data_IF_095302185652
#
_entry.id   IF_095302185652
#
_cell.length_a   1.000
_cell.length_b   1.000
_cell.length_c   1.000
_cell.angle_alpha   90.00
_cell.angle_beta   90.00
_cell.angle_gamma   90.00
#
_symmetry.space_group_name_H-M   'P 1'
#
loop_
_entity.id
_entity.type
_entity.pdbx_description
1 polymer ?
#
# COMPACT_ATOMS: atom_id res chain seq x y z
N UNK A 1 38.48 -62.57 -5.85
CA UNK A 1 36.83 -61.55 -5.18
C UNK A 1 35.88 -62.78 -4.75
N UNK A 2 35.92 -63.03 -3.53
CA UNK A 2 34.66 -63.33 -2.51
C UNK A 2 34.81 -62.56 -1.32
N UNK A 3 34.08 -61.53 -1.60
CA UNK A 3 33.54 -60.32 -0.57
C UNK A 3 32.72 -60.60 -0.17
N UNK A 4 32.55 -61.75 1.04
CA UNK A 4 31.52 -62.36 2.04
C UNK A 4 30.94 -61.24 2.51
N UNK A 5 30.19 -60.07 1.87
CA UNK A 5 29.32 -59.18 3.04
C UNK A 5 28.88 -60.23 3.87
N UNK A 6 28.86 -59.78 5.37
CA UNK A 6 28.21 -60.50 6.64
C UNK A 6 26.46 -60.48 6.54
N UNK A 7 25.78 -61.07 6.28
CA UNK A 7 24.55 -60.92 6.73
C UNK A 7 23.91 -60.51 7.63
N UNK A 8 22.78 -60.16 7.69
CA UNK A 8 22.33 -59.22 8.87
C UNK A 8 21.74 -59.83 10.07
N UNK A 9 22.49 -60.08 11.05
CA UNK A 9 22.47 -60.92 12.16
C UNK A 9 24.00 -61.69 12.54
N UNK A 10 24.62 -61.36 11.56
CA UNK A 10 26.49 -62.29 11.49
C UNK A 10 27.26 -61.11 12.50
N UNK A 11 26.99 -59.89 12.82
CA UNK A 11 27.48 -58.93 13.92
C UNK A 11 26.77 -58.65 14.87
N UNK A 12 26.89 -59.11 15.86
CA UNK A 12 26.70 -58.89 17.47
C UNK A 12 25.14 -58.84 17.57
N UNK A 13 24.25 -59.57 18.67
CA UNK A 13 23.09 -59.08 18.87
C UNK A 13 22.60 -58.02 19.15
N UNK A 14 21.54 -57.71 18.84
CA UNK A 14 21.31 -56.17 19.33
C UNK A 14 21.46 -55.60 20.96
N UNK A 15 21.23 -57.42 21.62
CA UNK A 15 21.46 -57.43 22.66
C UNK A 15 23.14 -57.21 23.28
N UNK A 16 23.92 -57.10 22.24
CA UNK A 16 25.70 -57.35 23.08
C UNK A 16 25.92 -56.34 22.55
N UNK A 17 25.13 -55.51 21.31
CA UNK A 17 25.24 -54.45 20.93
C UNK A 17 25.22 -53.15 21.98
N UNK A 18 23.98 -53.58 22.74
CA UNK A 18 23.68 -52.93 24.02
C UNK A 18 23.83 -52.75 24.82
N UNK A 19 24.60 -53.99 25.48
CA UNK A 19 25.78 -54.45 26.74
C UNK A 19 26.82 -53.50 26.55
N UNK A 20 27.57 -53.79 25.36
CA UNK A 20 29.24 -53.24 24.50
C UNK A 20 28.73 -51.72 24.57
N UNK A 21 27.72 -50.94 24.70
CA UNK A 21 26.90 -49.54 24.34
C UNK A 21 26.98 -49.12 25.83
N UNK A 22 26.82 -50.18 27.09
CA UNK A 22 26.70 -49.87 28.38
C UNK A 22 25.42 -49.35 28.64
N UNK A 23 24.38 -49.94 27.44
CA UNK A 23 23.20 -49.53 27.87
C UNK A 23 22.28 -50.46 28.91
N UNK A 24 21.54 -49.99 29.98
CA UNK A 24 21.00 -51.47 31.20
C UNK A 24 19.94 -52.06 30.22
N UNK A 25 19.59 -53.58 30.56
CA UNK A 25 18.82 -54.20 29.87
C UNK A 25 17.07 -53.56 29.55
N UNK A 26 16.35 -54.26 28.32
CA UNK A 26 15.33 -53.45 28.05
C UNK A 26 14.19 -54.05 28.88
N UNK A 27 14.41 -54.97 29.91
CA UNK A 27 13.47 -55.24 31.43
C UNK A 27 13.86 -54.43 32.07
N UNK A 28 15.15 -53.66 32.02
CA UNK A 28 15.06 -52.58 33.52
C UNK A 28 15.05 -51.10 33.10
N UNK A 29 14.84 -51.22 31.75
CA UNK A 29 14.32 -49.36 31.24
C UNK A 29 12.50 -49.17 32.09
N UNK A 30 12.68 -48.87 33.15
CA UNK A 30 11.60 -48.56 34.07
C UNK A 30 11.15 -47.03 32.54
N UNK A 31 10.25 -46.70 32.56
CA UNK A 31 9.75 -45.80 31.97
C UNK A 31 9.71 -44.37 33.03
N UNK A 32 10.94 -44.02 32.29
CA UNK A 32 11.38 -42.61 32.74
C UNK A 32 9.84 -41.61 32.59
N UNK A 33 9.61 -41.12 33.10
CA UNK A 33 9.05 -40.00 33.23
C UNK A 33 9.24 -38.98 32.59
N UNK A 34 9.60 -38.85 31.20
CA UNK A 34 9.85 -37.52 30.84
C UNK A 34 9.46 -36.35 30.96
N UNK A 35 9.61 -35.58 32.01
CA UNK A 35 9.30 -34.62 32.23
C UNK A 35 9.24 -33.74 30.58
N UNK A 36 8.88 -33.62 30.35
CA UNK A 36 8.76 -32.50 28.73
C UNK A 36 9.10 -31.24 28.97
N UNK A 37 10.21 -31.05 29.01
CA UNK A 37 10.32 -29.67 28.93
C UNK A 37 9.62 -28.86 27.43
N UNK A 38 8.62 -27.58 27.92
CA UNK A 38 7.96 -27.53 26.99
C UNK A 38 9.10 -27.20 25.42
N UNK A 39 8.50 -27.66 24.61
CA UNK A 39 9.37 -27.94 23.17
C UNK A 39 8.71 -26.34 23.08
N UNK A 40 9.97 -25.45 22.46
CA UNK A 40 9.00 -24.00 21.73
C UNK A 40 7.74 -24.42 20.90
N UNK A 41 6.88 -23.90 20.79
CA UNK A 41 5.42 -24.18 20.03
C UNK A 41 5.57 -23.90 19.08
N UNK A 42 5.98 -24.63 17.76
CA UNK A 42 6.28 -23.44 16.44
C UNK A 42 4.88 -23.43 16.12
N UNK A 43 4.90 -21.84 16.29
CA UNK A 43 3.94 -20.66 16.34
C UNK A 43 3.41 -21.57 14.93
N UNK A 44 2.40 -21.98 14.74
CA UNK A 44 1.58 -22.28 13.58
C UNK A 44 1.42 -20.79 12.69
N UNK A 45 2.21 -20.38 11.74
CA UNK A 45 1.95 -19.33 10.99
C UNK A 45 0.60 -19.37 10.53
N UNK A 46 -0.28 -18.79 11.64
CA UNK A 46 -1.78 -18.55 10.81
C UNK A 46 -2.31 -18.45 9.81
N UNK A 47 -2.22 -19.11 8.82
CA UNK A 47 -2.66 -19.28 7.39
C UNK A 47 -3.09 -17.70 7.69
N UNK A 48 -2.29 -16.48 6.62
CA UNK A 48 -2.35 -15.28 6.24
C UNK A 48 -4.34 -15.21 5.89
N UNK A 49 -4.91 -14.43 6.77
CA UNK A 49 -6.33 -14.61 6.24
C UNK A 49 -5.75 -13.99 5.46
N UNK A 50 -6.90 -14.62 3.82
CA UNK A 50 -7.19 -13.63 2.77
C UNK A 50 -7.74 -13.03 2.85
N UNK A 51 -7.90 -11.59 3.24
CA UNK A 51 -8.67 -10.57 3.28
C UNK A 51 -8.88 -9.28 1.74
N UNK A 52 -10.30 -10.72 1.51
CA UNK A 52 -10.50 -10.29 -0.46
C UNK A 52 -11.11 -9.25 -0.26
N UNK A 53 -11.97 -8.22 0.54
CA UNK A 53 -12.26 -6.81 0.99
C UNK A 53 -11.25 -6.36 0.79
N UNK A 54 -10.51 -6.03 1.79
CA UNK A 54 -9.07 -4.81 1.49
C UNK A 54 -8.79 -4.96 0.27
N UNK A 55 -8.26 -5.99 -0.54
CA UNK A 55 -8.41 -6.45 -2.42
C UNK A 55 -9.14 -5.46 -2.88
N UNK A 56 -10.30 -5.79 -2.89
CA UNK A 56 -11.45 -5.20 -3.69
C UNK A 56 -11.77 -3.88 -3.35
N UNK A 57 -11.57 -3.25 -2.20
CA UNK A 57 -11.43 -2.15 -2.14
C UNK A 57 -10.55 -1.43 -2.15
N UNK A 58 -9.07 -1.52 -1.86
CA UNK A 58 -7.87 -1.39 -2.99
C UNK A 58 -8.39 -0.59 -4.65
N UNK A 59 -8.57 -1.88 -4.93
CA UNK A 59 -8.80 -1.27 -6.44
C UNK A 59 -9.78 -0.80 -6.97
N UNK A 60 -10.90 -0.97 -6.44
CA UNK A 60 -11.96 -0.03 -7.01
C UNK A 60 -11.63 1.33 -6.01
N UNK A 61 -11.16 1.63 -5.47
CA UNK A 61 -10.28 3.31 -4.98
C UNK A 61 -9.61 3.53 -6.16
N UNK A 62 -8.59 2.98 -6.22
CA UNK A 62 -7.61 3.17 -7.35
C UNK A 62 -8.38 3.74 -8.66
N UNK A 63 -9.24 2.28 -9.24
CA UNK A 63 -9.78 3.16 -10.69
C UNK A 63 -10.55 3.99 -10.72
N UNK A 64 -11.67 3.92 -9.37
CA UNK A 64 -12.21 4.98 -8.97
C UNK A 64 -11.01 6.53 -9.43
N UNK A 65 -10.18 6.57 -8.56
CA UNK A 65 -9.38 7.45 -8.34
C UNK A 65 -9.07 8.03 -10.06
N UNK A 66 -8.10 6.79 -10.74
CA UNK A 66 -7.63 6.96 -11.60
C UNK A 66 -8.48 7.66 -12.46
N UNK A 67 -10.22 7.49 -13.10
CA UNK A 67 -11.03 7.96 -13.72
C UNK A 67 -11.23 9.63 -12.89
N UNK A 68 -11.01 9.85 -11.36
CA UNK A 68 -11.22 11.25 -11.20
C UNK A 68 -10.19 12.40 -11.52
N UNK A 69 -9.00 11.77 -11.51
CA UNK A 69 -7.63 11.94 -11.63
C UNK A 69 -7.24 12.37 -13.36
N UNK A 70 -7.86 11.62 -14.19
CA UNK A 70 -7.88 11.90 -15.43
C UNK A 70 -8.75 12.98 -16.02
N UNK A 71 -9.96 13.05 -14.99
CA UNK A 71 -11.24 13.95 -15.48
C UNK A 71 -10.73 15.41 -15.22
N UNK A 72 -10.01 15.68 -13.82
CA UNK A 72 -9.77 16.98 -12.98
C UNK A 72 -8.08 17.05 -14.01
N UNK A 73 -7.29 16.42 -14.26
CA UNK A 73 -6.13 16.65 -15.03
C UNK A 73 -6.40 17.96 -16.05
N UNK A 74 -7.78 16.91 -17.60
CA UNK A 74 -7.83 17.36 -18.41
C UNK A 74 -8.66 18.93 -18.23
N UNK A 75 -9.44 19.17 -16.74
CA UNK A 75 -10.04 20.32 -16.23
C UNK A 75 -9.13 21.43 -15.58
N UNK A 76 -7.79 21.17 -15.11
CA UNK A 76 -6.86 21.74 -14.90
C UNK A 76 -5.41 22.47 -16.55
N UNK A 77 -5.69 21.53 -17.82
CA UNK A 77 -5.51 21.81 -18.28
C UNK A 77 -5.60 23.04 -19.38
N UNK A 78 -7.08 22.91 -18.86
CA UNK A 78 -8.26 24.53 -19.47
C UNK A 78 -7.98 25.54 -18.39
N UNK A 79 -7.35 24.95 -16.98
CA UNK A 79 -7.93 25.69 -15.90
C UNK A 79 -8.36 27.45 -16.43
N UNK A 80 -8.51 28.42 -17.25
CA UNK A 80 -8.93 29.25 -17.83
C UNK A 80 -10.61 29.51 -17.38
N UNK A 81 -10.91 28.37 -18.13
CA UNK A 81 -11.83 28.18 -18.43
C UNK A 81 -13.20 27.33 -17.20
N UNK A 82 -12.58 26.30 -16.82
CA UNK A 82 -12.73 25.90 -15.19
C UNK A 82 -12.85 27.35 -14.63
N UNK A 83 -11.95 28.10 -14.03
CA UNK A 83 -12.45 29.03 -13.23
C UNK A 83 -13.16 30.26 -13.80
N UNK A 84 -13.16 30.57 -14.51
CA UNK A 84 -14.25 30.95 -15.63
C UNK A 84 -16.07 30.48 -15.41
N UNK A 85 -16.27 28.92 -15.17
CA UNK A 85 -17.16 28.40 -14.96
C UNK A 85 -17.16 28.77 -13.84
N UNK A 86 -16.28 28.22 -12.48
CA UNK A 86 -16.43 28.79 -11.20
C UNK A 86 -16.94 30.03 -10.75
N UNK A 87 -16.21 31.35 -11.31
CA UNK A 87 -16.70 32.62 -10.69
C UNK A 87 -18.28 32.99 -11.50
N UNK A 88 -18.98 32.40 -12.58
CA UNK A 88 -20.43 31.82 -13.16
C UNK A 88 -21.00 31.84 -11.88
N UNK A 89 -20.27 30.81 -11.38
CA UNK A 89 -20.97 29.57 -10.36
C UNK A 89 -20.96 30.72 -9.16
N UNK A 90 -20.26 31.55 -8.38
CA UNK A 90 -20.40 32.42 -7.51
C UNK A 90 -20.81 33.58 -8.00
N UNK A 91 -21.45 33.90 -8.87
CA UNK A 91 -22.01 35.07 -9.19
C UNK A 91 -21.12 36.29 -9.75
N UNK A 92 -19.70 36.16 -9.86
CA UNK A 92 -18.99 37.04 -9.76
C UNK A 92 -18.70 37.47 -11.58
N UNK A 93 -18.97 38.62 -11.97
CA UNK A 93 -19.55 38.95 -13.22
C UNK A 93 -18.57 39.56 -14.21
N UNK A 94 -17.42 39.22 -13.38
CA UNK A 94 -15.93 38.82 -14.39
C UNK A 94 -15.46 38.00 -14.66
N UNK A 95 -14.61 37.84 -15.70
CA UNK A 95 -13.70 36.69 -16.22
C UNK A 95 -12.39 36.75 -15.48
N UNK A 96 -11.90 35.16 -15.13
CA UNK A 96 -10.41 35.84 -14.89
C UNK A 96 -10.11 35.82 -16.30
N UNK A 97 -8.50 36.91 -15.52
CA UNK A 97 -7.98 37.47 -16.90
C UNK A 97 -6.57 36.97 -16.79
N UNK A 98 -5.59 36.29 -15.61
CA UNK A 98 -4.45 36.05 -15.81
C UNK A 98 -4.10 34.49 -16.38
N UNK A 99 -4.64 34.39 -17.48
CA UNK A 99 -4.12 33.61 -18.29
C UNK A 99 -3.11 32.86 -18.55
N UNK A 100 -1.62 33.71 -18.70
CA UNK A 100 -0.34 32.91 -18.75
C UNK A 100 -0.31 32.04 -17.29
N UNK A 101 -0.42 32.57 -16.55
CA UNK A 101 -0.38 32.05 -14.85
C UNK A 101 -1.28 31.07 -15.00
N UNK A 102 -2.85 31.10 -15.61
CA UNK A 102 -3.92 29.81 -15.68
C UNK A 102 -3.10 28.53 -16.32
N UNK A 103 -2.87 28.69 -17.31
CA UNK A 103 -2.29 27.85 -18.15
C UNK A 103 -0.68 27.11 -17.49
N UNK A 104 0.21 27.96 -17.10
CA UNK A 104 1.38 27.64 -16.74
C UNK A 104 1.23 26.92 -15.06
N UNK A 105 0.48 26.86 -14.16
CA UNK A 105 0.15 26.52 -12.62
C UNK A 105 -0.59 25.23 -12.97
N UNK A 106 -1.90 25.19 -13.93
CA UNK A 106 -2.85 24.67 -14.96
C UNK A 106 -2.40 22.98 -14.36
N UNK A 107 -1.14 23.41 -15.53
CA UNK A 107 -0.20 22.31 -16.24
C UNK A 107 0.28 21.68 -15.17
N UNK A 108 1.09 22.45 -14.15
CA UNK A 108 2.07 21.96 -13.15
C UNK A 108 0.68 21.43 -12.28
N UNK A 109 -0.02 21.81 -11.40
CA UNK A 109 -1.03 21.01 -11.05
C UNK A 109 -1.35 19.84 -12.00
N UNK A 110 -1.76 20.15 -12.97
CA UNK A 110 -2.22 18.56 -13.69
C UNK A 110 -0.89 17.28 -13.55
N UNK A 111 0.19 17.61 -13.79
CA UNK A 111 1.38 16.54 -13.57
C UNK A 111 1.79 16.51 -11.95
N UNK A 112 1.59 17.16 -11.14
CA UNK A 112 1.62 16.98 -9.99
C UNK A 112 0.23 16.08 -9.61
N UNK A 113 -0.69 16.43 -9.96
CA UNK A 113 -2.37 15.09 -10.01
C UNK A 113 -1.69 14.09 -10.40
N UNK A 114 -1.06 13.92 -11.42
CA UNK A 114 -1.37 12.33 -12.11
C UNK A 114 0.24 11.94 -11.36
N UNK A 115 1.02 12.20 -11.32
CA UNK A 115 2.25 12.11 -10.34
C UNK A 115 2.17 11.43 -9.04
N UNK A 116 1.42 12.49 -8.29
CA UNK A 116 0.82 11.92 -7.01
C UNK A 116 -0.15 10.68 -7.19
N UNK A 117 -1.19 10.53 -7.89
CA UNK A 117 -2.05 9.06 -8.46
C UNK A 117 -0.75 8.23 -8.31
N UNK A 118 0.14 8.68 -9.62
CA UNK A 118 0.98 7.19 -9.96
C UNK A 118 1.29 6.79 -8.75
N UNK A 119 2.09 7.43 -7.70
CA UNK A 119 3.09 6.88 -6.73
C UNK A 119 1.81 6.68 -5.47
N UNK A 120 0.89 6.69 -5.13
CA UNK A 120 -0.12 6.07 -4.58
C UNK A 120 -0.48 4.76 -5.09
N UNK A 121 -0.59 4.81 -6.44
CA UNK A 121 -1.05 3.82 -6.85
C UNK A 121 0.27 2.55 -6.93
N UNK A 122 1.38 2.84 -7.18
CA UNK A 122 2.90 2.24 -7.21
C UNK A 122 3.04 1.82 -5.36
N UNK A 123 2.16 2.63 -4.35
CA UNK A 123 2.47 2.32 -3.52
C UNK A 123 1.34 1.11 -2.93
N UNK A 124 0.41 1.62 -3.53
CA UNK A 124 -0.90 0.59 -2.91
C UNK A 124 -0.60 -1.01 -3.57
N UNK A 125 0.21 -0.67 -4.72
CA UNK A 125 0.35 -2.21 -5.67
C UNK A 125 1.52 -2.97 -4.56
N UNK A 126 2.29 -2.43 -4.38
CA UNK A 126 3.67 -2.89 -3.56
C UNK A 126 3.39 -3.60 -2.34
N UNK A 127 2.35 -2.76 -1.34
CA UNK A 127 1.48 -2.95 -0.29
C UNK A 127 0.71 -4.57 -0.40
N UNK A 128 -0.20 -3.94 -1.76
CA UNK A 128 -0.78 -5.68 -2.02
C UNK A 128 -0.10 -7.01 -2.00
N UNK A 129 1.07 -6.70 -2.81
CA UNK A 129 2.09 -7.55 -3.28
C UNK A 129 2.71 -7.94 -1.85
N UNK A 130 2.76 -8.02 -0.48
CA UNK A 130 3.44 -8.01 0.82
C UNK A 130 1.82 -8.39 1.41
N UNK A 131 0.76 -8.83 1.14
CA UNK A 131 -0.36 -8.92 1.87
C UNK A 131 -0.54 -8.37 3.57
N UNK A 132 0.07 -6.84 3.08
CA UNK A 132 -0.47 -6.12 4.42
C UNK A 132 -1.70 -4.93 4.19
N UNK A 133 -2.35 -4.09 4.78
CA UNK A 133 -3.51 -3.59 5.09
C UNK A 133 -3.53 -2.33 3.86
N UNK A 134 -4.03 -2.24 2.79
CA UNK A 134 -3.86 -1.41 1.54
C UNK A 134 -5.00 -0.07 1.41
N UNK A 135 -6.17 -0.84 1.89
CA UNK A 135 -7.13 0.37 2.03
C UNK A 135 -7.06 1.97 2.09
N UNK A 136 -7.04 2.16 3.30
CA UNK A 136 -5.89 4.03 3.67
C UNK A 136 -5.18 4.73 2.78
N UNK A 137 -4.08 3.67 2.20
CA UNK A 137 -3.29 4.43 1.41
C UNK A 137 -3.73 5.13 0.21
N UNK A 138 -4.54 4.32 -1.00
CA UNK A 138 -4.78 5.41 -1.77
C UNK A 138 -6.02 7.02 -1.64
N UNK A 139 -6.58 6.79 -0.10
CA UNK A 139 -7.33 7.82 0.51
C UNK A 139 -5.82 8.95 1.13
N UNK A 140 -5.39 8.01 1.70
CA UNK A 140 -4.05 9.37 2.68
C UNK A 140 -3.21 9.83 1.18
N UNK A 141 -3.09 9.15 0.08
CA UNK A 141 -2.50 9.75 -1.08
C UNK A 141 -3.41 11.02 -1.79
N UNK A 142 -4.49 10.18 -1.95
CA UNK A 142 -5.53 11.19 -2.73
C UNK A 142 -5.32 12.55 -1.69
N UNK A 143 -5.80 12.45 -0.41
CA UNK A 143 -5.55 13.75 0.50
C UNK A 143 -4.24 14.52 0.62
N UNK A 144 -3.24 13.88 0.61
CA UNK A 144 -2.11 14.57 0.19
C UNK A 144 -1.68 15.19 -1.50
N UNK A 145 -2.23 14.61 -2.09
CA UNK A 145 -2.24 15.34 -3.45
C UNK A 145 -2.83 16.19 -3.93
N UNK A 146 -4.21 16.12 -3.25
CA UNK A 146 -5.09 17.11 -3.27
C UNK A 146 -4.71 18.60 -2.63
N UNK A 147 -3.99 18.19 -1.83
CA UNK A 147 -3.19 19.84 -0.53
C UNK A 147 -2.53 19.99 -1.83
N UNK A 148 -1.63 19.60 -1.97
CA UNK A 148 -0.56 19.88 -2.78
C UNK A 148 -0.82 20.61 -4.13
N UNK A 149 -2.10 20.20 -5.16
CA UNK A 149 -3.07 20.49 -6.03
C UNK A 149 -3.29 22.22 -5.80
N UNK A 150 -4.07 21.88 -4.36
CA UNK A 150 -4.82 23.64 -3.68
C UNK A 150 -3.85 24.61 -4.06
N UNK A 151 -3.08 24.23 -3.39
CA UNK A 151 -1.93 25.54 -3.74
C UNK A 151 -1.57 25.87 -4.88
N UNK A 152 -1.26 25.04 -6.02
CA UNK A 152 -0.72 25.50 -7.21
C UNK A 152 -2.10 26.36 -7.73
N UNK A 153 -3.77 25.73 -7.96
CA UNK A 153 -4.47 26.26 -7.94
C UNK A 153 -4.36 27.90 -7.41
N UNK A 154 -4.52 27.73 -6.23
CA UNK A 154 -4.65 28.98 -5.45
C UNK A 154 -3.69 30.16 -5.97
N UNK A 155 -2.58 30.02 -6.25
CA UNK A 155 -1.39 30.95 -6.75
C UNK A 155 -2.37 31.72 -8.11
N UNK A 156 -2.76 31.22 -9.11
CA UNK A 156 -3.07 31.76 -10.25
C UNK A 156 -3.90 32.51 -9.38
N UNK A 157 -5.01 32.14 -8.85
CA UNK A 157 -6.21 33.00 -8.52
C UNK A 157 -6.49 34.03 -7.76
N UNK A 158 -5.11 33.93 -6.51
CA UNK A 158 -4.77 34.78 -5.46
C UNK A 158 -4.24 35.92 -6.27
N UNK A 159 -3.48 35.88 -7.64
CA UNK A 159 -2.70 36.78 -8.35
C UNK A 159 -4.43 37.10 -9.52
N UNK A 160 -4.82 36.99 -9.49
CA UNK A 160 -6.28 37.59 -10.54
C UNK A 160 -7.34 38.80 -9.79
N UNK A 161 -7.29 39.89 -10.42
CA UNK A 161 -7.77 40.85 -9.63
C UNK A 161 -9.15 41.28 -9.77
N UNK A 162 -9.81 40.29 -10.76
CA UNK A 162 -11.25 39.72 -10.39
C UNK A 162 -12.03 39.10 -9.51
N UNK A 163 -11.15 38.26 -9.26
CA UNK A 163 -11.12 37.39 -7.62
C UNK A 163 -10.95 38.27 -6.43
N UNK A 164 -9.31 38.86 -6.23
CA UNK A 164 -9.24 40.17 -5.30
C UNK A 164 -10.48 41.06 -5.04
N UNK A 165 -10.72 41.63 -6.06
CA UNK A 165 -12.08 42.50 -5.87
C UNK A 165 -13.19 41.96 -5.53
N UNK A 166 -13.73 40.67 -5.76
CA UNK A 166 -14.73 39.81 -4.96
C UNK A 166 -14.37 39.48 -3.16
N UNK A 167 -13.26 39.25 -2.89
CA UNK A 167 -13.08 38.41 -1.85
C UNK A 167 -12.53 39.89 -0.84
N UNK A 168 -12.64 41.67 -1.23
CA UNK A 168 -12.70 42.90 -0.80
C UNK A 168 -14.15 43.27 -0.84
N UNK A 169 -15.26 42.90 -1.76
CA UNK A 169 -16.58 43.22 -2.03
C UNK A 169 -17.45 42.22 -0.60
N UNK A 170 -16.67 40.57 0.09
CA UNK A 170 -17.44 40.13 0.75
C UNK A 170 -16.71 40.22 2.67
N UNK A 171 -16.00 41.07 2.76
CA UNK A 171 -14.93 41.59 3.51
C UNK A 171 -15.99 42.70 4.40
N UNK A 172 -16.70 43.47 3.47
CA UNK A 172 -17.40 44.81 3.84
C UNK A 172 -18.72 44.45 4.24
#
# INVERSE_FOLDING_TARGET
MSDTRPQYGELATPEEQRLAAGLPPIDEVQPAVVVAEPAPQAVTAEPARRRPVDRFATIALLAYGLINVVMTAMSYLDLPASMNQTMKMLGIDGEFTNFAQGRLWGTIAAIVLVAGWCITAALSVRRLRRGKLTWWVPIVGAAVTLLITSVCIAVPMLGDPAFMAYLNSIGQ
#
